data_IF_095838625791
#
_entry.id   IF_095838625791
#
_cell.length_a   1.000
_cell.length_b   1.000
_cell.length_c   1.000
_cell.angle_alpha   90.00
_cell.angle_beta   90.00
_cell.angle_gamma   90.00
#
_symmetry.space_group_name_H-M   'P 1'
#
loop_
_entity.id
_entity.type
_entity.pdbx_description
1 polymer ?
#
# COMPACT_ATOMS: atom_id res chain seq x y z
N UNK A 1 -22.05 -0.32 13.89
CA UNK A 1 -20.40 -1.19 13.61
C UNK A 1 -19.66 0.18 14.16
N UNK A 2 -18.39 -0.68 14.65
CA UNK A 2 -17.42 0.13 15.25
C UNK A 2 -16.24 1.12 13.79
N UNK A 3 -16.30 2.49 14.11
CA UNK A 3 -15.68 2.97 12.91
C UNK A 3 -14.19 3.58 13.07
N UNK A 4 -13.80 2.78 12.49
CA UNK A 4 -12.35 3.24 11.99
C UNK A 4 -12.04 4.06 10.60
N UNK A 5 -10.99 4.98 11.20
CA UNK A 5 -10.61 5.85 9.60
C UNK A 5 -9.72 5.61 8.87
N UNK A 6 -9.42 5.18 7.43
CA UNK A 6 -8.29 5.07 7.04
C UNK A 6 -7.66 6.10 6.51
N UNK A 7 -6.62 6.43 6.97
CA UNK A 7 -5.72 7.47 6.77
C UNK A 7 -4.91 7.58 5.74
N UNK A 8 -5.65 7.65 4.28
CA UNK A 8 -5.11 7.52 2.73
C UNK A 8 -6.10 8.72 2.20
N UNK A 9 -5.62 9.14 0.99
CA UNK A 9 -6.33 9.94 -0.25
C UNK A 9 -6.18 9.15 -0.97
N UNK A 10 -5.57 7.95 -1.57
CA UNK A 10 -5.65 7.07 -2.50
C UNK A 10 -6.83 6.01 -2.56
N UNK A 11 -7.66 6.67 -3.69
CA UNK A 11 -8.46 6.12 -4.00
C UNK A 11 -8.57 4.59 -4.09
N UNK A 12 -7.44 3.78 -5.04
CA UNK A 12 -6.96 2.47 -5.48
C UNK A 12 -6.95 2.14 -3.58
N UNK A 13 -6.18 2.52 -2.70
CA UNK A 13 -5.85 1.75 -1.71
C UNK A 13 -7.33 2.01 -0.81
N UNK A 14 -7.80 3.01 -0.86
CA UNK A 14 -9.01 2.61 0.08
C UNK A 14 -10.62 1.49 -0.71
N UNK A 15 -10.13 1.57 -1.86
CA UNK A 15 -11.36 0.92 -2.56
C UNK A 15 -10.79 -0.99 -1.44
N UNK A 16 -8.90 -1.07 -1.82
CA UNK A 16 -8.67 -2.86 -1.63
C UNK A 16 -9.09 -3.02 -0.13
N UNK A 17 -8.79 -2.01 1.07
CA UNK A 17 -9.11 -1.58 2.32
C UNK A 17 -10.52 -2.23 2.51
N UNK A 18 -11.46 -1.33 2.01
CA UNK A 18 -12.97 -1.51 2.41
C UNK A 18 -13.01 -2.26 1.74
N UNK A 19 -13.19 -3.21 0.71
CA UNK A 19 -13.22 -5.12 0.27
C UNK A 19 -12.56 -5.66 0.95
N UNK A 20 -11.48 -5.62 1.91
CA UNK A 20 -10.80 -6.69 3.05
C UNK A 20 -11.61 -6.08 4.56
N UNK A 21 -12.48 -5.84 4.83
CA UNK A 21 -13.39 -5.10 5.66
C UNK A 21 -14.74 -5.29 5.61
N UNK A 22 -15.14 -5.79 4.63
CA UNK A 22 -16.28 -5.99 4.05
C UNK A 22 -17.47 -6.67 4.97
N UNK A 23 -16.77 -7.85 5.72
CA UNK A 23 -17.33 -8.88 6.11
C UNK A 23 -16.99 -8.69 7.59
N UNK A 24 -16.06 -7.34 8.35
CA UNK A 24 -16.10 -7.13 9.57
C UNK A 24 -17.77 -6.41 9.93
N UNK A 25 -17.29 -6.28 11.79
CA UNK A 25 -17.61 -4.84 12.39
C UNK A 25 -17.64 -3.64 12.15
N UNK A 26 -16.42 -3.91 11.50
CA UNK A 26 -15.86 -2.24 11.06
C UNK A 26 -16.46 -1.32 10.05
N UNK A 27 -16.87 -0.51 9.88
CA UNK A 27 -16.61 0.65 9.73
C UNK A 27 -15.64 1.50 8.81
N UNK A 28 -15.24 0.90 7.51
CA UNK A 28 -13.79 2.03 7.00
C UNK A 28 -14.55 3.63 6.63
N UNK A 29 -13.74 4.38 7.53
CA UNK A 29 -14.04 5.46 6.66
C UNK A 29 -12.61 6.55 5.96
N UNK A 30 -12.64 6.93 4.86
CA UNK A 30 -11.45 7.61 4.24
C UNK A 30 -11.49 8.96 4.26
N UNK A 31 -10.43 9.28 4.26
CA UNK A 31 -9.54 10.84 4.43
C UNK A 31 -10.91 11.62 3.34
N UNK A 32 -10.68 11.60 2.13
CA UNK A 32 -11.93 12.14 1.57
C UNK A 32 -13.68 12.16 1.82
N UNK A 33 -13.77 11.16 2.84
CA UNK A 33 -15.14 11.46 3.30
C UNK A 33 -14.91 12.05 4.33
N UNK A 34 -14.21 12.40 5.11
CA UNK A 34 -14.15 13.23 6.19
C UNK A 34 -14.03 14.52 6.02
N UNK A 35 -13.66 15.40 4.84
CA UNK A 35 -14.07 16.68 4.00
C UNK A 35 -12.83 17.00 4.43
N UNK A 36 -12.00 18.39 4.62
CA UNK A 36 -10.68 18.67 4.64
C UNK A 36 -10.07 18.40 5.58
N UNK A 37 -8.85 17.72 5.38
CA UNK A 37 -8.03 17.35 6.13
C UNK A 37 -6.53 17.33 5.51
N UNK A 38 -5.85 18.21 6.45
CA UNK A 38 -4.54 18.40 6.09
C UNK A 38 -3.59 17.35 5.34
N UNK A 39 -3.10 18.09 4.58
CA UNK A 39 -1.86 17.18 3.93
C UNK A 39 -0.85 16.69 5.39
N UNK A 40 -0.10 14.96 5.05
CA UNK A 40 0.04 14.65 5.72
C UNK A 40 1.78 14.55 4.82
N UNK A 41 2.49 15.36 5.82
CA UNK A 41 4.00 15.02 4.87
C UNK A 41 4.95 13.82 5.47
N UNK A 42 4.88 12.79 3.97
CA UNK A 42 6.00 11.49 4.85
C UNK A 42 7.55 11.79 4.53
N UNK A 43 7.62 11.81 6.46
CA UNK A 43 8.97 12.60 6.48
C UNK A 43 9.96 11.05 7.20
N UNK A 44 9.62 9.96 7.13
CA UNK A 44 9.91 9.02 7.74
C UNK A 44 11.01 8.31 6.87
N UNK A 45 11.70 7.65 7.07
CA UNK A 45 12.93 6.85 6.90
C UNK A 45 12.35 5.48 6.20
N UNK A 46 11.35 5.08 6.80
CA UNK A 46 10.39 3.65 6.76
C UNK A 46 9.08 3.76 6.43
N UNK A 47 8.53 2.44 5.78
CA UNK A 47 6.82 2.48 6.33
C UNK A 47 6.61 2.15 6.69
N UNK A 48 7.32 2.05 8.04
CA UNK A 48 6.19 1.65 9.64
C UNK A 48 5.82 3.16 10.64
N UNK A 49 7.30 4.01 10.16
CA UNK A 49 7.10 5.40 10.41
C UNK A 49 6.52 6.09 9.98
N UNK A 50 6.14 6.02 8.47
CA UNK A 50 5.35 6.88 7.32
C UNK A 50 3.38 6.29 7.94
N UNK A 51 3.63 4.87 8.22
CA UNK A 51 2.22 4.57 8.34
C UNK A 51 2.03 4.94 9.92
N UNK A 52 2.69 5.04 10.76
CA UNK A 52 2.35 5.04 12.29
C UNK A 52 1.89 7.21 12.05
N UNK A 53 3.19 7.56 11.58
CA UNK A 53 2.76 9.16 11.84
C UNK A 53 1.43 9.53 10.83
N UNK A 54 0.95 8.66 10.13
CA UNK A 54 0.17 9.03 9.61
C UNK A 54 -1.41 8.61 10.03
N UNK A 55 -1.14 7.59 10.80
CA UNK A 55 -2.44 7.11 11.59
C UNK A 55 -2.55 7.90 13.23
N UNK A 56 -1.47 8.55 13.61
CA UNK A 56 -1.49 9.42 14.49
C UNK A 56 -2.21 10.88 14.56
N UNK A 57 -1.40 11.47 13.23
CA UNK A 57 -2.06 12.10 13.29
C UNK A 57 -3.36 12.85 12.62
N UNK A 58 -3.87 11.56 12.20
CA UNK A 58 -5.22 11.73 11.93
C UNK A 58 -6.16 11.48 13.25
N UNK A 59 -5.66 10.32 13.83
CA UNK A 59 -5.95 10.10 15.27
C UNK A 59 -6.51 11.28 15.86
N UNK A 60 -5.32 12.06 16.03
CA UNK A 60 -4.87 13.22 16.66
C UNK A 60 -6.50 14.22 16.58
N UNK A 61 -6.63 14.56 15.09
CA UNK A 61 -7.69 15.51 14.98
C UNK A 61 -9.02 14.98 14.97
N UNK A 62 -9.22 13.86 14.92
CA UNK A 62 -10.53 13.37 14.50
C UNK A 62 -10.75 12.30 15.70
N UNK A 63 -9.89 11.73 17.20
CA UNK A 63 -9.68 11.55 18.49
C UNK A 63 -10.82 9.86 17.93
N UNK A 64 -11.01 9.25 16.25
CA UNK A 64 -10.78 8.34 16.01
C UNK A 64 -10.17 7.10 15.49
N UNK A 65 -10.17 5.59 16.37
CA UNK A 65 -9.16 4.75 16.09
C UNK A 65 -9.27 4.41 14.54
N UNK A 66 -7.68 5.17 14.42
CA UNK A 66 -6.97 5.10 12.60
C UNK A 66 -6.47 3.99 12.52
N UNK A 67 -6.51 3.38 11.04
CA UNK A 67 -5.54 2.57 10.72
C UNK A 67 -4.94 3.15 9.19
N UNK A 68 -3.80 2.88 8.89
CA UNK A 68 -3.00 3.43 7.72
C UNK A 68 -1.95 2.65 7.20
N UNK A 69 -1.22 2.35 5.87
CA UNK A 69 -0.42 2.23 5.62
C UNK A 69 0.37 2.82 4.75
N UNK A 70 1.80 2.85 4.53
CA UNK A 70 2.52 2.49 4.17
C UNK A 70 3.37 1.64 2.94
N UNK A 71 3.43 1.80 1.99
CA UNK A 71 3.51 0.75 0.97
C UNK A 71 4.54 0.82 -0.48
N UNK A 72 5.48 0.07 -0.35
CA UNK A 72 5.95 0.41 -2.08
C UNK A 72 6.51 -0.84 -2.61
N UNK A 73 7.45 -0.59 -3.37
CA UNK A 73 8.10 -1.66 -4.56
C UNK A 73 9.19 -0.98 -3.67
N UNK A 74 9.91 -2.90 -4.18
CA UNK A 74 11.05 -2.79 -3.39
C UNK A 74 12.42 -3.57 -4.94
N UNK A 75 13.03 -2.97 -5.66
CA UNK A 75 13.68 -3.99 -6.70
C UNK A 75 15.05 -4.09 -5.82
N UNK A 76 15.68 -5.44 -6.37
CA UNK A 76 16.94 -6.19 -5.37
C UNK A 76 17.93 -5.24 -6.46
N UNK A 77 17.90 -5.25 -7.50
CA UNK A 77 19.16 -4.76 -8.48
C UNK A 77 19.48 -3.31 -8.08
N UNK A 78 18.29 -2.33 -7.36
CA UNK A 78 18.38 -0.79 -6.99
C UNK A 78 18.53 -0.97 -5.61
N UNK A 79 19.01 -1.53 -5.03
CA UNK A 79 19.33 -1.74 -3.22
C UNK A 79 17.77 -1.32 -2.37
N UNK A 80 16.58 -1.81 -3.25
CA UNK A 80 16.12 -1.47 -2.71
C UNK A 80 14.77 -0.19 -3.34
N UNK A 81 15.48 0.46 -4.25
CA UNK A 81 14.57 1.35 -4.77
C UNK A 81 13.69 0.60 -5.25
N UNK A 82 12.42 1.57 -5.90
CA UNK A 82 11.96 2.99 -5.36
C UNK A 82 11.62 3.01 -3.25
N UNK A 83 11.57 1.50 -2.70
CA UNK A 83 11.50 2.02 -0.95
C UNK A 83 10.15 2.63 -0.96
N UNK A 84 10.60 3.49 0.26
CA UNK A 84 9.30 4.82 0.50
C UNK A 84 9.24 5.41 -0.22
N UNK A 85 9.81 5.77 -1.49
CA UNK A 85 9.46 6.89 -2.16
C UNK A 85 8.91 6.43 -3.29
N UNK A 86 8.47 5.34 -3.96
CA UNK A 86 7.62 4.30 -4.55
C UNK A 86 6.46 5.71 -5.59
N UNK A 87 5.77 6.32 -4.35
CA UNK A 87 4.84 7.14 -5.02
C UNK A 87 5.26 8.35 -5.89
N UNK A 88 6.25 9.12 -5.86
CA UNK A 88 7.45 9.93 -5.94
C UNK A 88 8.87 9.76 -6.93
N UNK A 89 9.03 8.20 -7.26
CA UNK A 89 10.06 8.04 -7.83
C UNK A 89 10.39 8.88 -8.67
N UNK A 90 9.80 9.38 -9.89
CA UNK A 90 10.10 10.01 -10.45
C UNK A 90 10.17 11.36 -10.54
N UNK A 91 10.24 11.83 -9.16
CA UNK A 91 9.68 13.39 -9.13
C UNK A 91 8.82 13.48 -8.44
N UNK A 92 8.72 14.97 -8.27
CA UNK A 92 7.25 15.60 -7.29
C UNK A 92 6.51 15.84 -8.63
N UNK A 93 5.03 15.63 -8.15
CA UNK A 93 3.91 15.66 -9.25
C UNK A 93 4.45 14.80 -10.42
N UNK A 94 4.88 13.48 -10.50
CA UNK A 94 5.00 12.81 -11.40
C UNK A 94 3.83 11.52 -11.34
N UNK A 95 3.11 11.05 -12.41
CA UNK A 95 2.30 9.83 -13.17
C UNK A 95 2.63 8.30 -12.47
N UNK A 96 1.83 7.76 -12.02
CA UNK A 96 2.30 6.56 -12.56
C UNK A 96 3.36 6.08 -13.41
N UNK A 97 2.55 6.35 -14.53
CA UNK A 97 3.79 6.40 -15.67
C UNK A 97 4.98 6.55 -15.96
N UNK A 98 5.14 7.59 -15.11
CA UNK A 98 6.35 8.07 -14.91
C UNK A 98 7.43 7.78 -13.91
N UNK A 99 6.74 7.04 -13.25
CA UNK A 99 7.52 6.19 -11.89
C UNK A 99 7.92 4.57 -12.51
N UNK A 100 6.72 4.00 -13.51
CA UNK A 100 7.17 3.00 -14.32
C UNK A 100 8.22 2.77 -15.60
N UNK A 101 7.77 4.01 -16.40
CA UNK A 101 8.99 4.67 -17.20
C UNK A 101 10.49 4.42 -16.64
N UNK A 102 10.41 5.31 -15.48
CA UNK A 102 11.87 5.49 -14.64
C UNK A 102 12.35 4.30 -14.18
N UNK A 103 11.66 3.56 -13.42
CA UNK A 103 12.03 1.67 -13.32
C UNK A 103 12.70 1.80 -14.33
N UNK A 104 11.80 1.07 -15.25
CA UNK A 104 12.03 0.27 -16.50
C UNK A 104 13.64 0.66 -17.28
N UNK A 105 13.69 1.95 -17.04
CA UNK A 105 14.53 2.72 -17.72
C UNK A 105 15.95 2.52 -16.82
N UNK A 106 16.26 2.42 -15.39
CA UNK A 106 16.82 2.00 -14.88
C UNK A 106 17.22 0.66 -14.81
N UNK A 107 16.54 -0.14 -14.51
CA UNK A 107 16.84 -1.90 -15.06
C UNK A 107 16.78 -2.36 -16.36
N UNK A 108 17.29 -1.64 -17.23
CA UNK A 108 17.55 -1.85 -18.94
C UNK A 108 19.33 -2.35 -18.35
N UNK A 109 19.96 -1.83 -17.48
CA UNK A 109 21.67 -1.85 -17.21
C UNK A 109 21.82 -3.07 -16.48
N UNK A 110 20.73 -3.50 -16.28
CA UNK A 110 20.70 -5.23 -15.27
C UNK A 110 20.19 -6.19 -15.83
N UNK A 111 20.58 -7.57 -15.22
CA UNK A 111 20.35 -8.50 -16.28
C UNK A 111 19.13 -9.11 -15.69
N UNK A 112 18.25 -9.95 -16.57
CA UNK A 112 16.39 -10.50 -16.15
C UNK A 112 17.44 -11.79 -15.24
N UNK A 113 16.08 -12.19 -14.48
CA UNK A 113 14.88 -11.41 -14.01
C UNK A 113 15.05 -10.26 -12.84
N UNK A 114 14.38 -8.92 -13.34
CA UNK A 114 14.00 -8.34 -12.08
C UNK A 114 13.63 -8.36 -11.15
N UNK A 115 14.35 -9.35 -9.76
CA UNK A 115 13.47 -9.68 -8.74
C UNK A 115 12.91 -8.29 -8.07
N UNK A 116 11.62 -8.14 -7.45
CA UNK A 116 11.26 -7.47 -7.20
C UNK A 116 9.85 -7.38 -5.65
N UNK A 117 9.93 -7.43 -4.75
CA UNK A 117 8.93 -7.33 -4.05
C UNK A 117 8.20 -6.04 -3.63
N UNK A 118 6.64 -6.10 -2.98
CA UNK A 118 5.52 -5.30 -2.56
C UNK A 118 5.79 -4.97 -1.52
N UNK A 119 5.99 -4.07 -0.54
CA UNK A 119 5.58 -4.17 0.80
C UNK A 119 4.62 -3.14 1.50
N UNK A 120 3.54 -3.82 2.07
CA UNK A 120 2.81 -2.70 2.84
C UNK A 120 3.14 -3.08 4.42
N UNK A 121 3.31 -2.08 4.96
CA UNK A 121 3.01 -2.26 6.51
C UNK A 121 2.02 -1.08 6.73
N UNK A 122 1.03 -1.86 7.65
CA UNK A 122 -0.32 -1.67 8.16
C UNK A 122 -0.36 -1.27 9.45
N UNK A 123 -0.84 -0.18 10.11
CA UNK A 123 -0.65 0.76 11.36
C UNK A 123 -2.32 0.43 12.04
N UNK A 124 -2.58 0.47 12.98
CA UNK A 124 -3.96 0.91 13.69
C UNK A 124 -3.14 1.79 14.85
N UNK A 125 -4.10 2.95 15.28
CA UNK A 125 -3.53 3.91 15.92
C UNK A 125 -4.66 4.03 16.92
N UNK A 126 -4.94 3.89 18.09
CA UNK A 126 -5.67 4.34 19.31
C UNK A 126 -4.72 5.10 20.10
N UNK A 127 -5.50 6.24 21.60
CA UNK A 127 -4.62 6.63 22.54
C UNK A 127 -4.04 5.65 23.04
N UNK A 128 -4.16 4.64 23.38
CA UNK A 128 -4.10 3.17 24.12
C UNK A 128 -3.18 2.20 23.83
N UNK A 129 -3.17 2.36 22.63
CA UNK A 129 -2.20 1.03 21.80
C UNK A 129 -1.46 1.22 20.52
N UNK A 130 -1.35 0.49 19.85
CA UNK A 130 -1.08 0.81 18.06
C UNK A 130 -0.58 -0.44 17.87
N UNK A 131 -1.17 -0.65 16.73
CA UNK A 131 -0.53 -2.31 15.97
C UNK A 131 0.08 -2.17 15.19
N UNK A 132 1.21 -2.91 14.73
CA UNK A 132 1.96 -2.71 13.42
C UNK A 132 1.79 -3.97 12.69
N UNK A 133 1.95 -4.58 11.48
CA UNK A 133 2.16 -5.65 10.63
C UNK A 133 2.51 -5.21 9.74
N UNK A 134 3.08 -6.24 8.73
CA UNK A 134 3.83 -5.91 7.65
C UNK A 134 3.13 -7.15 6.47
N UNK A 135 3.18 -6.86 5.45
CA UNK A 135 2.93 -7.77 4.36
C UNK A 135 3.58 -7.75 2.90
N UNK A 136 3.95 -8.58 2.49
CA UNK A 136 4.96 -8.57 1.42
C UNK A 136 4.52 -9.66 0.35
N UNK A 137 4.56 -9.16 -0.40
CA UNK A 137 4.58 -10.68 -1.75
C UNK A 137 5.67 -10.19 -3.04
N UNK A 138 6.49 -11.60 -3.55
CA UNK A 138 7.75 -11.63 -4.28
C UNK A 138 7.32 -11.58 -5.91
N UNK A 139 7.93 -11.15 -6.71
CA UNK A 139 7.62 -10.85 -8.22
C UNK A 139 8.80 -10.61 -8.89
N UNK A 140 8.71 -10.44 -10.05
CA UNK A 140 9.75 -9.60 -11.29
C UNK A 140 8.94 -8.41 -11.71
N UNK A 141 9.47 -7.45 -12.06
CA UNK A 141 9.54 -6.27 -12.73
C UNK A 141 9.49 -6.71 -14.45
N UNK A 142 8.75 -6.49 -15.63
CA UNK A 142 8.85 -6.41 -16.83
C UNK A 142 9.23 -5.13 -17.62
N UNK A 143 9.75 -5.55 -18.41
CA UNK A 143 10.01 -4.29 -19.59
C UNK A 143 8.96 -3.57 -20.19
N UNK A 144 7.75 -4.02 -20.18
CA UNK A 144 6.30 -3.48 -20.88
C UNK A 144 5.26 -3.69 -19.97
N UNK A 145 4.33 -2.73 -20.22
CA UNK A 145 2.70 -2.29 -19.76
C UNK A 145 1.99 -3.61 -19.77
N UNK A 146 1.23 -4.30 -19.11
CA UNK A 146 0.51 -5.35 -19.42
C UNK A 146 -0.49 -5.00 -18.59
N UNK A 147 -2.17 -4.99 -18.75
CA UNK A 147 -3.10 -4.69 -18.42
C UNK A 147 -3.64 -3.52 -17.94
N UNK A 148 -4.58 -3.04 -17.59
CA UNK A 148 -5.50 -1.64 -17.32
C UNK A 148 -5.95 -1.91 -15.45
N UNK A 149 -6.17 -2.10 -15.00
CA UNK A 149 -6.35 -2.28 -13.47
C UNK A 149 -5.68 -2.14 -12.53
N UNK A 150 -6.10 -1.83 -11.59
CA UNK A 150 -5.10 -1.17 -10.98
C UNK A 150 -4.70 0.54 -10.41
N UNK A 151 -3.13 0.02 -10.02
CA UNK A 151 -2.23 1.11 -9.85
C UNK A 151 -0.80 1.31 -9.80
N UNK A 152 -0.19 2.68 -9.97
CA UNK A 152 1.60 2.16 -9.41
C UNK A 152 2.36 1.21 -10.48
N UNK A 153 3.00 0.39 -9.70
CA UNK A 153 3.52 -0.80 -10.57
C UNK A 153 3.13 -1.50 -11.01
N UNK A 154 1.28 -1.90 -10.66
CA UNK A 154 0.74 -3.26 -10.73
C UNK A 154 1.01 -3.19 -12.75
N UNK A 155 0.95 -2.24 -13.23
CA UNK A 155 1.10 -3.09 -14.95
C UNK A 155 2.73 -3.34 -16.06
N UNK A 156 3.41 -3.38 -14.48
CA UNK A 156 5.10 -3.93 -15.26
C UNK A 156 5.13 -4.86 -13.88
N UNK A 157 4.59 -5.18 -12.89
CA UNK A 157 4.88 -6.48 -11.92
C UNK A 157 3.99 -7.61 -12.21
N UNK A 158 4.77 -8.67 -12.06
CA UNK A 158 4.49 -10.30 -12.50
C UNK A 158 4.84 -10.82 -11.30
N UNK A 159 3.73 -11.23 -10.21
CA UNK A 159 4.00 -12.24 -9.10
C UNK A 159 4.35 -13.17 -9.02
N UNK A 160 5.06 -14.10 -8.42
CA UNK A 160 5.67 -15.36 -8.24
C UNK A 160 4.61 -16.35 -7.94
N UNK A 161 4.48 -17.10 -9.02
CA UNK A 161 3.74 -18.21 -9.68
C UNK A 161 2.67 -17.81 -10.22
N UNK A 162 2.50 -16.40 -10.74
CA UNK A 162 1.82 -16.26 -12.26
C UNK A 162 2.59 -15.94 -13.19
N UNK A 163 1.52 -15.66 -14.33
CA UNK A 163 2.02 -15.01 -15.94
C UNK A 163 1.92 -14.02 -15.93
N UNK A 164 0.26 -13.37 -15.52
CA UNK A 164 -0.09 -12.19 -15.29
C UNK A 164 0.24 -11.27 -14.54
N UNK A 165 0.31 -9.84 -14.82
CA UNK A 165 0.72 -8.70 -14.11
C UNK A 165 -0.73 -8.35 -13.17
N UNK A 166 -0.50 -7.61 -11.99
CA UNK A 166 -1.54 -7.27 -11.25
C UNK A 166 -2.44 -6.40 -11.94
N UNK A 167 -1.73 -5.42 -13.04
CA UNK A 167 -3.38 -5.13 -13.56
C UNK A 167 -4.09 -5.73 -14.74
N UNK A 168 -3.49 -7.04 -14.96
CA UNK A 168 -4.08 -8.00 -15.87
C UNK A 168 -5.11 -8.96 -14.60
N UNK A 169 -5.30 -8.68 -13.25
CA UNK A 169 -6.11 -9.41 -12.14
C UNK A 169 -7.32 -8.53 -12.26
N UNK A 170 -8.50 -9.17 -11.70
CA UNK A 170 -9.41 -8.30 -11.17
C UNK A 170 -8.71 -7.73 -9.76
N UNK A 171 -9.87 -7.43 -9.20
CA UNK A 171 -9.99 -6.59 -7.75
C UNK A 171 -9.69 -7.90 -6.77
N UNK A 172 -10.19 -9.04 -6.67
CA UNK A 172 -10.67 -9.74 -5.61
C UNK A 172 -9.42 -11.02 -6.20
N UNK A 173 -9.22 -11.30 -7.47
CA UNK A 173 -7.57 -11.48 -7.71
C UNK A 173 -6.78 -11.94 -6.81
N UNK A 174 -6.02 -10.14 -7.10
CA UNK A 174 -5.37 -9.14 -6.81
C UNK A 174 -5.29 -9.09 -5.22
N UNK A 175 -6.95 -8.93 -3.96
CA UNK A 175 -6.99 -9.19 -2.76
C UNK A 175 -6.53 -10.73 -2.23
N UNK A 176 -6.44 -11.38 -3.08
CA UNK A 176 -6.15 -12.55 -2.60
C UNK A 176 -4.78 -12.99 -2.33
N UNK A 177 -3.98 -11.82 -2.95
CA UNK A 177 -2.19 -12.16 -2.67
C UNK A 177 -1.55 -10.76 -2.47
N UNK A 178 -2.20 -9.84 -2.52
CA UNK A 178 -1.37 -8.18 -2.78
C UNK A 178 -0.73 -8.47 -0.91
N UNK A 179 0.45 -7.81 -1.14
CA UNK A 179 0.90 -7.04 -0.15
C UNK A 179 -0.16 -6.40 0.79
N UNK A 180 -0.72 -5.85 0.13
CA UNK A 180 -1.60 -4.84 1.36
C UNK A 180 -3.17 -6.12 1.95
N UNK A 181 -3.24 -7.08 1.17
CA UNK A 181 -4.50 -7.92 1.20
C UNK A 181 -3.51 -8.82 2.30
N UNK A 182 -2.22 -9.11 2.65
CA UNK A 182 -1.03 -10.09 3.60
C UNK A 182 -1.56 -8.94 4.85
N UNK A 183 -1.24 -7.77 5.11
CA UNK A 183 -0.85 -6.62 6.13
C UNK A 183 -2.37 -6.52 6.75
N UNK A 184 -3.18 -6.02 5.74
CA UNK A 184 -4.79 -5.81 6.50
C UNK A 184 -5.46 -7.01 6.85
N UNK A 185 -5.13 -8.10 6.25
CA UNK A 185 -5.89 -9.63 6.84
C UNK A 185 -5.37 -9.80 8.38
N UNK A 186 -3.90 -9.82 8.46
CA UNK A 186 -3.00 -9.31 9.92
C UNK A 186 -4.01 -8.47 10.62
N UNK A 187 -4.26 -7.32 10.52
CA UNK A 187 -4.00 -6.33 11.35
C UNK A 187 -5.61 -6.65 11.51
N UNK A 188 -6.74 -6.81 10.54
CA UNK A 188 -8.09 -7.68 11.07
C UNK A 188 -7.93 -8.70 12.12
N UNK A 189 -6.84 -9.76 11.63
CA UNK A 189 -7.34 -10.63 12.76
C UNK A 189 -6.98 -10.31 14.24
N UNK A 190 -5.84 -9.51 14.14
CA UNK A 190 -5.33 -8.74 15.49
C UNK A 190 -6.23 -7.94 15.99
N UNK A 191 -7.00 -6.82 15.30
CA UNK A 191 -8.31 -6.13 16.27
C UNK A 191 -9.64 -6.79 16.52
N UNK A 192 -9.77 -7.74 15.72
CA UNK A 192 -10.87 -8.88 16.26
C UNK A 192 -10.67 -9.64 17.69
N UNK A 193 -9.13 -10.29 17.42
CA UNK A 193 -8.90 -10.98 18.75
C UNK A 193 -8.70 -9.76 20.20
N UNK A 194 -8.77 -8.85 20.31
CA UNK A 194 -8.58 -7.57 20.74
C UNK A 194 -10.17 -7.07 21.08
N UNK A 195 -11.17 -7.52 20.80
CA UNK A 195 -12.22 -7.25 20.88
C UNK A 195 -13.05 -5.88 20.53
N UNK A 196 -12.13 -5.26 19.70
CA UNK A 196 -12.36 -3.46 19.04
C UNK A 196 -12.99 -3.37 18.30
#
# INVERSE_FOLDING_TARGET
MKQLIFASGNKGKVKEVKNIFADTVFEIRSLYELGDVPEIHETEDTFEGNALLKAKTIYDIYKIPTIADDSGLSVEQLNGAPGVISARYAGENCTYDDNNHKLIKELKSFPEPHTAKFVSCAVYYDVKDHITVIGEFTGRIIGEFRGTNGFGYDPIFIPDGFEKTLAEMTLDEKNEISHRARSFNKLKIELQKRNY
#
